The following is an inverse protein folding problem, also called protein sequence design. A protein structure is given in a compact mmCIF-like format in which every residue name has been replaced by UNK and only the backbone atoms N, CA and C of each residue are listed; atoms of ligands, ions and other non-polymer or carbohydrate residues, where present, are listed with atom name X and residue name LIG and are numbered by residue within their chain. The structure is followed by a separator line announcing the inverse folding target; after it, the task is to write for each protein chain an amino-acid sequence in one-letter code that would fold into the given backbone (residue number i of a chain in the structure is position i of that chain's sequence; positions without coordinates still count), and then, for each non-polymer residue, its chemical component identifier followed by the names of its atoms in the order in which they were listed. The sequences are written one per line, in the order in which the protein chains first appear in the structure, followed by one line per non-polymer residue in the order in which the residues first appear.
data_IF_410967820689
#
_entry.id   IF_410967820689
#
_cell.length_a   1.000
_cell.length_b   1.000
_cell.length_c   1.000
_cell.angle_alpha   90.00
_cell.angle_beta   90.00
_cell.angle_gamma   90.00
#
_symmetry.space_group_name_H-M   'P 1'
#
loop_
_entity.id
_entity.type
_entity.pdbx_description
1 polymer ?
#
# COMPACT_ATOMS: atom_id res chain seq x y z
N UNK A 1 -14.66 -43.47 79.70
CA UNK A 1 -15.27 -42.80 80.52
C UNK A 1 -13.68 -41.91 80.72
N UNK A 2 -13.97 -40.90 81.13
CA UNK A 2 -14.45 -39.77 80.34
C UNK A 2 -13.46 -38.40 80.26
N UNK A 3 -13.77 -37.48 79.53
CA UNK A 3 -13.35 -36.34 79.67
C UNK A 3 -13.31 -35.44 78.46
N UNK A 4 -13.95 -34.52 78.07
CA UNK A 4 -14.44 -32.95 77.91
C UNK A 4 -13.14 -32.12 78.47
N UNK A 5 -13.09 -31.23 77.50
CA UNK A 5 -13.05 -29.58 77.45
C UNK A 5 -13.21 -29.27 75.93
N UNK A 6 -13.46 -28.25 75.31
CA UNK A 6 -14.33 -27.05 75.55
C UNK A 6 -13.06 -26.02 75.85
N UNK A 7 -13.53 -25.41 74.72
CA UNK A 7 -12.21 -24.05 74.88
C UNK A 7 -12.25 -23.36 73.16
N UNK A 8 -13.07 -22.58 73.12
CA UNK A 8 -13.28 -21.51 72.61
C UNK A 8 -12.92 -20.20 72.27
N UNK A 9 -12.97 -20.06 71.22
CA UNK A 9 -13.46 -18.66 70.88
C UNK A 9 -12.12 -18.16 70.12
N UNK A 10 -12.10 -16.67 68.93
CA UNK A 10 -12.18 -16.18 68.79
C UNK A 10 -11.23 -15.32 68.44
N UNK A 11 -11.60 -14.67 66.83
CA UNK A 11 -10.20 -14.02 66.50
C UNK A 11 -10.64 -13.22 64.85
N UNK A 12 -11.41 -12.51 64.94
CA UNK A 12 -11.92 -11.90 63.63
C UNK A 12 -10.64 -10.88 63.07
N UNK A 13 -10.02 -11.44 61.94
CA UNK A 13 -8.61 -10.45 61.38
C UNK A 13 -8.87 -10.63 59.62
N UNK A 14 -10.07 -9.81 59.38
CA UNK A 14 -10.60 -9.86 58.12
C UNK A 14 -9.81 -8.60 58.23
N UNK A 15 -8.98 -7.82 57.57
CA UNK A 15 -8.26 -6.92 56.81
C UNK A 15 -6.81 -6.61 56.59
N UNK A 16 -6.27 -7.42 55.82
CA UNK A 16 -4.94 -7.34 55.33
C UNK A 16 -5.26 -7.09 53.77
N UNK A 17 -5.68 -6.02 53.17
CA UNK A 17 -5.67 -5.65 51.73
C UNK A 17 -4.10 -6.28 50.97
N UNK A 18 -3.90 -7.16 50.06
CA UNK A 18 -2.90 -7.23 49.25
C UNK A 18 -2.17 -5.72 48.48
N UNK A 19 -0.56 -6.05 49.37
CA UNK A 19 -0.10 -5.40 49.10
C UNK A 19 0.47 -4.78 47.28
N UNK A 20 -0.67 -3.53 47.31
CA UNK A 20 -0.35 -3.53 45.84
C UNK A 20 1.40 -3.83 45.32
N UNK A 21 1.46 -4.03 44.03
CA UNK A 21 2.63 -4.40 43.66
C UNK A 21 3.51 -3.41 43.20
N UNK A 22 4.53 -3.08 44.28
CA UNK A 22 5.26 -1.74 43.61
C UNK A 22 5.85 -1.61 42.33
N UNK A 23 5.36 -0.68 41.41
CA UNK A 23 5.78 -0.39 40.61
C UNK A 23 6.70 -0.14 39.73
N UNK A 24 7.38 -1.33 39.26
CA UNK A 24 8.67 -1.69 38.97
C UNK A 24 9.06 -0.25 37.92
N UNK A 25 10.44 0.25 38.22
CA UNK A 25 10.91 1.40 38.04
C UNK A 25 11.04 1.30 36.84
N UNK A 26 10.46 2.21 35.36
CA UNK A 26 10.99 2.08 34.01
C UNK A 26 12.70 1.73 33.94
N UNK A 27 12.35 1.04 33.45
CA UNK A 27 14.06 1.08 33.00
C UNK A 27 14.23 1.86 31.70
N UNK A 28 15.43 2.17 31.88
CA UNK A 28 15.72 3.63 30.64
C UNK A 28 15.29 3.18 29.47
N UNK A 29 14.40 4.34 28.88
CA UNK A 29 13.67 4.02 27.46
C UNK A 29 14.85 3.22 26.80
N UNK A 30 14.04 1.78 25.75
CA UNK A 30 14.33 1.31 24.85
C UNK A 30 15.36 2.43 23.79
N UNK A 31 16.49 2.28 23.43
CA UNK A 31 17.50 3.07 22.27
C UNK A 31 16.46 3.10 21.48
N UNK A 32 15.73 4.10 20.61
CA UNK A 32 15.84 4.27 19.20
C UNK A 32 15.89 2.95 18.48
N UNK A 33 15.53 2.23 17.72
CA UNK A 33 15.94 1.03 17.12
C UNK A 33 16.41 1.75 16.29
N UNK A 34 17.40 1.41 15.49
CA UNK A 34 18.59 1.51 14.14
C UNK A 34 17.42 1.99 13.07
N UNK A 35 17.78 3.07 13.14
CA UNK A 35 16.76 3.33 11.85
C UNK A 35 17.04 3.06 10.41
N UNK A 36 16.06 1.61 10.34
CA UNK A 36 16.61 0.97 9.17
C UNK A 36 15.89 1.33 7.45
N UNK A 37 15.90 2.69 7.96
CA UNK A 37 16.05 3.75 6.73
C UNK A 37 17.22 3.76 5.76
N UNK A 38 16.71 3.10 4.48
CA UNK A 38 17.58 3.00 3.46
C UNK A 38 18.30 1.69 3.31
N UNK A 39 18.53 1.15 2.55
CA UNK A 39 19.06 0.89 1.26
C UNK A 39 18.02 1.96 -0.07
N UNK A 40 19.32 2.72 -0.43
CA UNK A 40 18.78 3.63 -1.48
C UNK A 40 17.57 3.30 -2.31
N UNK A 41 16.17 3.80 -2.11
CA UNK A 41 15.18 4.10 -2.86
C UNK A 41 14.62 5.53 -2.56
N UNK A 42 14.06 6.10 -3.30
CA UNK A 42 13.37 7.18 -3.38
C UNK A 42 12.25 7.70 -2.01
N UNK A 43 12.72 7.92 -1.38
CA UNK A 43 11.96 8.23 0.00
C UNK A 43 10.44 9.06 -0.03
N UNK A 44 10.15 8.85 -1.84
CA UNK A 44 8.58 9.71 -1.56
C UNK A 44 7.37 8.43 -2.21
N UNK A 45 7.80 7.17 -2.05
CA UNK A 45 6.84 6.15 -2.67
C UNK A 45 6.13 5.80 -1.12
N UNK A 46 5.54 6.80 -0.72
CA UNK A 46 4.80 6.25 0.77
C UNK A 46 3.57 5.45 0.74
N UNK A 47 3.47 4.70 1.37
CA UNK A 47 2.67 4.00 1.24
C UNK A 47 1.21 4.18 1.49
N UNK A 48 0.69 5.65 1.19
CA UNK A 48 -0.36 6.71 1.16
C UNK A 48 -1.39 7.12 0.10
N UNK A 49 -0.66 6.73 -0.85
CA UNK A 49 -1.40 7.42 -2.43
C UNK A 49 -2.95 6.23 -2.66
N UNK A 50 -3.48 6.19 -1.70
CA UNK A 50 -4.87 5.83 -1.81
C UNK A 50 -5.46 7.43 -2.62
N UNK A 51 -5.72 7.25 -3.42
CA UNK A 51 -6.89 7.68 -4.87
C UNK A 51 -8.17 7.74 -3.72
N UNK A 52 -8.80 8.69 -3.29
CA UNK A 52 -9.78 8.99 -2.44
C UNK A 52 -10.55 10.09 -3.71
N UNK A 53 -11.72 9.73 -4.38
CA UNK A 53 -12.88 10.47 -5.52
C UNK A 53 -13.17 11.76 -3.77
N UNK A 54 -12.73 12.65 -4.12
CA UNK A 54 -13.38 13.92 -3.78
C UNK A 54 -14.91 13.77 -2.81
N UNK A 55 -15.36 14.01 -2.03
CA UNK A 55 -16.64 13.78 -1.73
C UNK A 55 -17.21 15.20 -1.78
N UNK A 56 -18.53 14.43 -2.80
CA UNK A 56 -19.75 15.85 -3.15
C UNK A 56 -19.71 16.39 -2.07
N UNK A 57 -19.56 16.64 -0.90
CA UNK A 57 -20.34 17.69 -0.14
C UNK A 57 -19.34 18.90 0.03
N UNK A 58 -18.46 19.38 -0.69
CA UNK A 58 -17.98 20.79 -0.16
C UNK A 58 -18.57 21.33 0.62
N UNK A 59 -19.09 22.21 1.01
CA UNK A 59 -20.12 23.27 2.03
C UNK A 59 -19.87 24.82 0.33
N UNK A 60 -21.09 25.03 -0.03
CA UNK A 60 -20.96 26.39 -0.87
C UNK A 60 -20.93 27.21 -0.03
N UNK A 61 -20.32 28.41 -0.36
CA UNK A 61 -20.13 29.62 0.43
C UNK A 61 -22.01 30.56 0.11
N UNK A 62 -22.50 30.41 1.55
CA UNK A 62 -23.53 30.98 1.53
C UNK A 62 -23.83 32.85 0.61
N UNK A 63 -24.65 33.39 0.51
CA UNK A 63 -25.19 34.50 -0.25
C UNK A 63 -25.27 35.49 0.72
N UNK A 64 -24.84 36.84 1.20
CA UNK A 64 -24.76 37.59 2.10
C UNK A 64 -25.08 38.92 1.60
N UNK A 65 -25.93 39.61 1.22
CA UNK A 65 -26.87 40.69 0.74
C UNK A 65 -26.00 41.99 1.56
N UNK A 66 -25.32 43.05 0.99
CA UNK A 66 -25.51 44.54 1.21
C UNK A 66 -25.23 45.53 0.31
N UNK A 67 -25.45 46.86 0.08
CA UNK A 67 -25.02 47.65 -1.50
C UNK A 67 -23.89 48.50 -0.96
N UNK A 68 -23.31 49.16 -1.10
CA UNK A 68 -22.06 50.54 -1.33
C UNK A 68 -21.33 50.42 -2.34
N UNK A 69 -22.28 51.38 -3.21
CA UNK A 69 -21.74 52.22 -4.30
C UNK A 69 -19.81 52.59 -4.09
N UNK A 70 -19.55 52.95 -5.18
CA UNK A 70 -18.01 53.95 -5.71
C UNK A 70 -16.90 53.13 -5.42
N UNK A 71 -15.99 53.20 -6.07
CA UNK A 71 -15.21 53.48 -7.00
C UNK A 71 -14.75 52.66 -7.95
N UNK A 72 -14.98 53.27 -9.50
CA UNK A 72 -14.46 52.18 -10.58
C UNK A 72 -13.53 52.48 -10.85
N UNK A 73 -12.34 51.82 -9.77
CA UNK A 73 -11.10 51.79 -10.33
C UNK A 73 -10.85 50.78 -11.15
N UNK A 74 -10.40 50.73 -12.55
CA UNK A 74 -10.23 49.83 -13.66
C UNK A 74 -9.22 48.90 -13.07
N UNK A 75 -10.17 47.69 -12.21
CA UNK A 75 -9.28 46.72 -12.41
C UNK A 75 -8.35 46.71 -13.49
N UNK A 76 -7.20 46.18 -13.25
CA UNK A 76 -6.01 45.74 -14.40
C UNK A 76 -7.26 44.34 -14.58
N UNK A 77 -7.52 44.42 -16.02
CA UNK A 77 -8.09 42.90 -16.82
C UNK A 77 -6.50 42.13 -16.26
N UNK A 78 -7.06 40.60 -15.74
CA UNK A 78 -5.95 39.95 -15.03
C UNK A 78 -5.36 39.43 -16.27
N UNK A 79 -4.09 40.19 -16.64
CA UNK A 79 -2.93 40.26 -17.49
C UNK A 79 -2.67 38.23 -17.82
N UNK A 80 -3.48 37.70 -19.29
CA UNK A 80 -3.57 36.53 -19.27
C UNK A 80 -2.62 36.03 -19.45
N UNK A 81 -2.20 35.40 -18.08
CA UNK A 81 -0.91 34.92 -17.97
C UNK A 81 -1.10 33.67 -19.46
N UNK A 82 0.54 33.59 -19.68
CA UNK A 82 1.05 32.96 -20.57
C UNK A 82 0.33 31.85 -20.54
N UNK A 83 -0.06 30.34 -21.07
CA UNK A 83 -0.89 29.33 -20.90
C UNK A 83 0.73 28.57 -20.46
N UNK A 84 1.70 28.48 -20.82
CA UNK A 84 2.91 28.32 -21.18
C UNK A 84 3.05 28.27 -19.58
N UNK A 85 3.34 29.56 -19.25
CA UNK A 85 3.88 29.98 -17.53
C UNK A 85 3.33 28.99 -16.38
N UNK A 86 1.69 29.18 -16.76
CA UNK A 86 1.08 28.57 -15.90
C UNK A 86 1.19 27.09 -16.11
N UNK A 87 1.24 26.16 -17.38
CA UNK A 87 1.45 25.25 -17.36
C UNK A 87 3.27 24.30 -16.43
N UNK A 88 4.05 25.25 -16.53
CA UNK A 88 5.70 25.53 -16.44
C UNK A 88 5.32 25.05 -14.47
N UNK A 89 4.45 25.99 -13.86
CA UNK A 89 4.20 26.63 -12.36
C UNK A 89 3.66 25.36 -12.05
N UNK A 90 2.65 24.78 -12.74
CA UNK A 90 1.61 23.82 -12.15
C UNK A 90 2.35 22.36 -12.03
N UNK A 91 2.92 21.80 -12.88
CA UNK A 91 4.35 21.22 -13.36
C UNK A 91 5.25 21.04 -12.34
N UNK A 92 5.95 21.91 -12.57
CA UNK A 92 7.17 22.67 -10.98
C UNK A 92 6.61 22.35 -9.65
N UNK A 93 5.43 23.00 -9.11
CA UNK A 93 4.39 22.97 -7.75
C UNK A 93 4.22 20.98 -7.97
N UNK A 94 3.80 20.36 -8.76
CA UNK A 94 3.78 18.63 -8.32
C UNK A 94 4.61 18.24 -8.39
N UNK A 95 5.51 18.11 -9.37
CA UNK A 95 7.09 17.57 -9.19
C UNK A 95 7.83 18.10 -7.52
N UNK A 96 7.80 18.97 -7.29
CA UNK A 96 8.39 19.40 -5.88
C UNK A 96 7.71 18.72 -5.42
N UNK A 97 6.52 18.57 -5.07
CA UNK A 97 5.91 17.00 -4.42
C UNK A 97 6.16 15.76 -4.06
N UNK A 98 5.96 15.25 -5.29
CA UNK A 98 6.51 13.92 -5.60
C UNK A 98 6.97 13.19 -7.07
N UNK A 99 7.69 12.53 -7.59
CA UNK A 99 7.62 12.21 -8.62
C UNK A 99 6.36 12.13 -9.48
N UNK A 100 6.14 12.33 -10.52
CA UNK A 100 4.72 12.42 -11.38
C UNK A 100 5.72 11.79 -12.59
N UNK A 101 4.42 11.11 -13.09
CA UNK A 101 4.48 10.15 -14.68
C UNK A 101 4.14 11.53 -15.70
N UNK A 102 4.37 11.42 -16.86
CA UNK A 102 4.12 12.73 -18.47
C UNK A 102 2.57 12.38 -18.02
N UNK A 103 1.91 11.12 -18.45
CA UNK A 103 0.48 11.10 -17.83
C UNK A 103 -0.48 11.81 -17.24
N UNK A 104 0.38 11.73 -15.79
CA UNK A 104 -0.05 12.63 -14.71
C UNK A 104 -0.26 13.85 -14.74
N UNK A 105 1.01 14.42 -15.45
CA UNK A 105 1.23 15.86 -15.39
C UNK A 105 0.24 16.78 -16.44
N UNK A 106 0.17 15.64 -17.43
CA UNK A 106 -0.76 15.62 -18.96
C UNK A 106 -2.32 16.15 -18.26
N UNK A 107 -2.57 15.13 -17.30
CA UNK A 107 -3.97 15.19 -17.00
C UNK A 107 -4.17 16.34 -16.05
N UNK A 108 -3.12 16.44 -15.17
CA UNK A 108 -3.37 17.81 -14.02
C UNK A 108 -3.47 19.11 -15.56
N UNK A 109 -2.39 19.33 -16.34
CA UNK A 109 -2.63 20.34 -16.76
C UNK A 109 -3.70 20.92 -17.74
N UNK A 110 -4.18 19.34 -18.39
CA UNK A 110 -5.93 19.61 -18.74
C UNK A 110 -6.89 20.00 -18.18
N UNK A 111 -6.90 19.32 -16.73
CA UNK A 111 -7.77 19.69 -15.74
C UNK A 111 -7.80 21.22 -15.19
N UNK A 112 -6.83 21.93 -15.54
CA UNK A 112 -6.45 23.68 -15.81
C UNK A 112 -6.62 24.23 -16.54
N UNK A 113 -7.63 23.71 -17.72
CA UNK A 113 -7.50 24.15 -19.00
C UNK A 113 -6.67 24.76 -20.11
N UNK A 114 -5.29 24.56 -19.69
CA UNK A 114 -4.34 24.57 -20.74
C UNK A 114 -4.49 23.75 -21.60
N UNK A 115 -4.01 24.34 -23.10
CA UNK A 115 -4.24 24.00 -24.43
C UNK A 115 -3.40 22.65 -24.60
N UNK A 116 -3.68 21.98 -25.04
CA UNK A 116 -3.01 19.99 -25.07
C UNK A 116 -1.69 20.75 -25.61
N UNK A 117 -1.65 21.37 -26.92
CA UNK A 117 -0.50 21.77 -27.71
C UNK A 117 1.01 22.38 -26.75
N UNK A 118 0.20 23.53 -25.55
CA UNK A 118 0.96 24.10 -25.25
C UNK A 118 1.49 22.87 -23.82
N UNK A 119 0.05 22.04 -23.24
CA UNK A 119 0.48 21.27 -22.42
C UNK A 119 1.92 19.93 -23.10
N UNK A 120 1.75 19.63 -24.63
CA UNK A 120 2.69 18.72 -25.11
C UNK A 120 4.10 19.64 -24.96
N UNK A 121 4.24 20.53 -25.62
CA UNK A 121 5.76 21.58 -25.67
C UNK A 121 6.42 21.63 -24.48
N UNK A 122 5.34 21.63 -23.06
CA UNK A 122 6.17 21.87 -21.91
C UNK A 122 6.82 20.51 -21.34
N UNK A 123 5.68 19.58 -21.48
CA UNK A 123 6.03 18.27 -21.32
C UNK A 123 7.11 17.74 -21.70
N UNK A 124 7.36 17.91 -23.36
CA UNK A 124 8.49 17.72 -24.34
C UNK A 124 9.69 18.08 -23.67
N UNK A 125 9.80 19.23 -23.02
CA UNK A 125 11.05 19.86 -22.81
C UNK A 125 11.66 19.35 -21.11
N UNK A 126 10.60 18.91 -20.87
CA UNK A 126 10.77 18.23 -18.73
C UNK A 126 10.78 16.84 -19.17
N UNK A 127 10.99 16.28 -20.25
CA UNK A 127 11.65 14.91 -20.55
C UNK A 127 12.86 15.37 -21.06
N UNK A 128 13.04 16.38 -21.74
CA UNK A 128 14.43 16.45 -22.81
C UNK A 128 15.37 16.75 -21.55
N UNK A 129 14.70 17.52 -20.53
CA UNK A 129 16.02 17.50 -19.31
C UNK A 129 15.81 17.00 -18.41
N UNK A 130 15.07 15.85 -18.61
CA UNK A 130 15.16 15.00 -17.32
C UNK A 130 14.56 14.86 -16.18
N UNK A 131 13.55 16.11 -15.85
CA UNK A 131 12.54 16.59 -14.76
C UNK A 131 11.34 15.69 -14.85
N UNK A 132 11.36 14.53 -15.99
CA UNK A 132 10.13 13.90 -16.05
C UNK A 132 11.31 12.64 -16.52
N UNK A 133 10.95 11.57 -15.64
CA UNK A 133 11.75 10.08 -16.15
C UNK A 133 10.36 8.88 -16.18
N UNK A 134 9.95 8.52 -17.01
CA UNK A 134 8.81 7.16 -16.57
C UNK A 134 9.67 6.50 -16.24
N UNK A 135 10.67 6.19 -16.84
CA UNK A 135 11.66 4.59 -17.02
C UNK A 135 11.92 4.83 -15.39
N UNK A 136 12.65 5.91 -14.92
CA UNK A 136 13.20 6.02 -13.67
C UNK A 136 11.88 6.13 -12.72
N UNK A 137 11.02 6.55 -13.13
CA UNK A 137 9.50 6.09 -12.42
C UNK A 137 9.20 4.82 -12.02
N UNK A 138 8.62 4.19 -13.01
CA UNK A 138 9.13 2.95 -13.79
C UNK A 138 9.55 1.91 -12.33
N UNK A 139 11.04 2.01 -12.55
CA UNK A 139 11.63 1.11 -12.04
C UNK A 139 11.80 1.00 -10.23
N UNK A 140 11.72 2.63 -9.84
CA UNK A 140 11.66 2.04 -8.68
C UNK A 140 10.09 1.92 -8.14
N UNK A 141 8.89 2.84 -8.81
CA UNK A 141 7.76 2.10 -8.35
C UNK A 141 7.61 0.43 -8.40
N UNK A 142 8.30 0.10 -9.01
CA UNK A 142 8.30 -1.74 -9.05
C UNK A 142 9.45 -2.22 -7.77
N UNK A 143 10.65 -1.16 -7.72
CA UNK A 143 11.42 -1.77 -6.19
C UNK A 143 10.81 -1.24 -5.39
N UNK A 144 10.09 -0.25 -5.02
CA UNK A 144 9.67 -0.48 -3.42
C UNK A 144 8.33 -0.86 -3.41
N UNK A 145 7.37 -1.41 -4.33
CA UNK A 145 5.73 -2.25 -4.28
C UNK A 145 6.45 -3.64 -3.87
N UNK A 146 7.21 -4.03 -5.14
CA UNK A 146 7.39 -5.48 -4.48
C UNK A 146 8.67 -5.75 -3.23
N UNK A 147 9.68 -4.62 -2.90
CA UNK A 147 9.77 -5.75 -1.81
C UNK A 147 8.99 -4.72 -0.42
N UNK A 148 8.50 -3.29 -0.19
CA UNK A 148 7.68 -2.93 0.84
C UNK A 148 6.05 -4.05 0.64
N UNK A 149 5.49 -4.31 -0.40
CA UNK A 149 4.26 -4.15 -0.07
C UNK A 149 4.20 -6.07 -1.06
N UNK A 150 5.13 -6.61 -1.50
CA UNK A 150 5.44 -7.64 -1.97
C UNK A 150 4.63 -7.89 -3.22
N UNK A 151 3.73 -6.92 -4.06
CA UNK A 151 2.82 -7.48 -5.55
C UNK A 151 3.94 -7.82 -6.18
N UNK A 152 3.24 -9.22 -6.51
CA UNK A 152 3.68 -9.76 -8.23
C UNK A 152 3.56 -8.67 -9.46
N UNK A 153 4.95 -8.99 -10.21
CA UNK A 153 4.31 -8.94 -11.76
C UNK A 153 3.27 -8.11 -12.55
N UNK A 154 2.21 -9.03 -12.02
CA UNK A 154 0.72 -8.97 -12.80
C UNK A 154 0.26 -7.51 -12.13
N UNK A 155 0.09 -7.29 -11.07
CA UNK A 155 -0.43 -5.94 -10.07
C UNK A 155 0.35 -4.97 -10.32
N UNK A 156 1.71 -4.64 -10.18
CA UNK A 156 2.45 -4.43 -10.61
C UNK A 156 2.55 -3.50 -11.83
N UNK A 157 2.57 -4.23 -12.83
CA UNK A 157 1.93 -3.70 -14.32
C UNK A 157 1.00 -2.76 -14.20
N UNK A 158 -0.10 -3.39 -14.30
CA UNK A 158 -1.56 -2.79 -13.40
C UNK A 158 -1.43 -1.43 -13.34
N UNK A 159 -0.71 -1.36 -12.12
CA UNK A 159 -0.64 -0.19 -11.56
C UNK A 159 0.57 0.95 -12.12
N UNK A 160 0.90 0.39 -13.07
CA UNK A 160 2.03 1.21 -14.01
C UNK A 160 1.09 1.76 -14.75
N UNK A 161 0.54 0.91 -15.83
CA UNK A 161 -0.36 1.31 -17.03
C UNK A 161 -2.08 2.23 -16.64
N UNK A 162 -2.12 1.85 -15.04
CA UNK A 162 -3.06 2.95 -14.64
C UNK A 162 -2.29 4.46 -13.98
N UNK A 163 -1.03 4.18 -14.28
CA UNK A 163 -0.43 5.68 -13.97
C UNK A 163 -0.32 6.26 -15.36
N UNK A 164 -0.33 5.60 -16.29
CA UNK A 164 -0.17 5.84 -17.45
C UNK A 164 1.60 5.71 -18.04
N UNK A 165 2.19 5.08 -17.90
CA UNK A 165 3.54 4.52 -18.02
C UNK A 165 3.23 3.90 -19.53
N UNK A 166 3.98 4.02 -20.24
CA UNK A 166 4.11 3.14 -22.06
C UNK A 166 4.64 1.80 -21.58
N UNK A 167 3.71 0.65 -22.08
CA UNK A 167 3.93 -0.75 -22.08
C UNK A 167 5.37 -1.32 -22.11
N UNK A 168 6.30 -0.46 -22.94
CA UNK A 168 7.59 -0.97 -23.51
C UNK A 168 8.52 -0.90 -21.89
N UNK A 169 8.06 0.55 -21.03
CA UNK A 169 8.48 1.27 -19.98
C UNK A 169 8.18 0.00 -18.78
N UNK A 170 7.14 -0.36 -18.91
CA UNK A 170 6.84 -1.26 -18.05
C UNK A 170 7.47 -2.31 -18.06
N UNK A 171 7.53 -3.04 -19.52
CA UNK A 171 8.17 -4.56 -19.53
C UNK A 171 9.53 -4.37 -19.12
N UNK A 172 10.23 -3.30 -19.60
CA UNK A 172 11.75 -3.06 -19.27
C UNK A 172 11.94 -3.17 -17.31
N UNK A 173 11.16 -2.11 -17.05
CA UNK A 173 11.10 -1.85 -14.99
C UNK A 173 10.75 -3.25 -14.26
N UNK A 174 9.64 -4.11 -15.08
CA UNK A 174 8.80 -5.53 -14.46
C UNK A 174 10.54 -6.66 -14.80
N UNK A 175 11.32 -6.57 -15.69
CA UNK A 175 12.47 -7.39 -16.40
C UNK A 175 13.46 -7.63 -14.78
N UNK A 176 13.31 -6.82 -13.80
CA UNK A 176 14.39 -7.12 -12.75
C UNK A 176 13.60 -7.77 -12.17
N UNK A 177 12.27 -7.67 -11.87
CA UNK A 177 11.86 -9.03 -11.02
C UNK A 177 11.13 -10.24 -11.76
N UNK A 178 12.13 -11.31 -11.91
CA UNK A 178 12.00 -12.51 -12.34
C UNK A 178 11.32 -13.95 -11.50
N UNK A 179 11.12 -14.96 -12.30
CA UNK A 179 10.02 -15.75 -11.76
C UNK A 179 10.04 -16.26 -10.27
N UNK A 180 11.93 -16.44 -9.75
CA UNK A 180 12.19 -17.21 -8.84
C UNK A 180 12.35 -16.02 -8.04
N UNK A 181 12.75 -14.30 -8.34
CA UNK A 181 12.45 -13.41 -6.97
C UNK A 181 10.24 -13.48 -6.78
N UNK A 182 9.99 -13.59 -7.62
CA UNK A 182 8.46 -13.46 -6.93
C UNK A 182 8.37 -14.76 -6.44
N UNK A 183 8.84 -15.68 -6.82
CA UNK A 183 8.46 -16.91 -5.93
C UNK A 183 9.09 -17.01 -4.11
N UNK A 184 10.01 -16.73 -4.13
CA UNK A 184 10.58 -15.71 -3.12
C UNK A 184 9.74 -15.11 -2.07
N UNK A 185 9.68 -13.98 -2.97
CA UNK A 185 8.50 -12.99 -2.57
C UNK A 185 7.49 -13.30 -1.71
N UNK A 186 6.79 -14.56 -2.84
CA UNK A 186 5.42 -14.58 -1.95
C UNK A 186 5.52 -15.99 -1.03
N UNK A 187 6.90 -16.70 -1.23
CA UNK A 187 7.22 -17.97 0.05
C UNK A 187 7.35 -16.63 1.41
N UNK A 188 8.07 -15.77 1.32
CA UNK A 188 8.28 -14.42 2.27
C UNK A 188 6.76 -14.41 2.85
N UNK A 189 5.72 -13.72 2.20
CA UNK A 189 4.66 -13.51 2.25
C UNK A 189 3.91 -14.24 3.19
N UNK A 190 3.79 -15.38 2.57
CA UNK A 190 2.89 -16.70 3.20
C UNK A 190 3.47 -17.46 4.54
N UNK A 191 5.00 -17.32 4.58
CA UNK A 191 5.73 -17.79 6.07
C UNK A 191 5.47 -16.66 6.84
N UNK A 192 5.56 -15.17 6.49
CA UNK A 192 5.30 -14.32 7.33
C UNK A 192 3.73 -14.23 8.10
N UNK A 193 2.75 -14.63 7.26
CA UNK A 193 1.13 -14.65 7.76
C UNK A 193 0.99 -15.87 8.30
N UNK A 194 1.88 -17.04 8.05
CA UNK A 194 1.21 -17.79 8.83
C UNK A 194 1.70 -17.90 10.47
N UNK A 195 3.38 -17.04 10.51
CA UNK A 195 3.55 -16.94 11.88
C UNK A 195 3.10 -15.98 12.72
N UNK A 196 1.47 -15.03 11.86
CA UNK A 196 0.58 -14.32 12.66
C UNK A 196 -0.43 -15.06 12.64
N UNK A 197 -0.69 -16.25 12.16
CA UNK A 197 -1.70 -17.09 12.76
C UNK A 197 -1.66 -18.47 13.12
N UNK A 198 -2.24 -18.33 13.97
CA UNK A 198 -1.82 -19.41 15.02
C UNK A 198 -2.82 -20.47 14.87
N UNK A 199 -4.13 -20.18 14.08
CA UNK A 199 -5.02 -21.50 14.36
C UNK A 199 -5.92 -21.42 12.72
N UNK A 200 -6.26 -23.07 12.65
CA UNK A 200 -7.30 -22.99 11.81
C UNK A 200 -7.10 -24.78 10.63
N UNK A 201 -7.77 -25.45 10.45
CA UNK A 201 -7.31 -26.41 9.62
C UNK A 201 -6.92 -25.96 8.31
N UNK A 202 -5.94 -27.01 7.89
CA UNK A 202 -5.22 -26.99 6.93
C UNK A 202 -5.86 -26.69 5.71
N UNK A 203 -7.43 -27.18 5.12
CA UNK A 203 -7.65 -26.20 4.01
C UNK A 203 -8.48 -24.91 4.04
N UNK A 204 -8.86 -23.89 5.56
CA UNK A 204 -8.98 -23.06 5.66
C UNK A 204 -7.45 -22.30 5.20
N UNK A 205 -6.17 -22.65 6.06
CA UNK A 205 -5.50 -21.79 6.08
C UNK A 205 -4.55 -21.53 4.46
N UNK A 206 -4.80 -22.74 3.52
CA UNK A 206 -4.66 -22.83 2.37
C UNK A 206 -5.22 -22.14 1.46
N UNK A 207 -7.03 -22.13 1.41
CA UNK A 207 -7.51 -20.79 1.13
C UNK A 207 -7.30 -19.86 1.09
N UNK A 208 -7.46 -18.96 2.23
CA UNK A 208 -6.58 -17.72 2.72
C UNK A 208 -5.59 -17.32 2.50
N UNK A 209 -4.12 -18.20 2.10
CA UNK A 209 -2.83 -17.93 2.04
C UNK A 209 -3.12 -18.29 0.27
N UNK A 210 -3.61 -18.48 -0.44
CA UNK A 210 -3.59 -18.83 -1.87
C UNK A 210 -4.46 -17.43 -2.14
N UNK A 211 -5.84 -17.04 -1.84
CA UNK A 211 -6.33 -16.10 -1.48
C UNK A 211 -5.77 -14.90 -1.19
N UNK A 212 -5.02 -14.73 -0.13
CA UNK A 212 -3.52 -13.50 0.27
C UNK A 212 -2.56 -13.14 -1.35
N UNK A 213 -2.16 -14.29 -1.91
CA UNK A 213 -1.38 -14.11 -3.02
C UNK A 213 -2.47 -13.56 -4.20
N UNK A 214 -3.31 -14.47 -4.48
CA UNK A 214 -4.00 -13.69 -5.49
C UNK A 214 -4.56 -11.96 -5.48
N UNK A 215 -4.33 -11.61 -4.36
CA UNK A 215 -5.02 -10.41 -4.64
C UNK A 215 -4.00 -9.77 -4.57
N UNK A 216 -2.86 -10.18 -4.50
CA UNK A 216 -1.40 -9.50 -4.81
C UNK A 216 -1.09 -9.58 -6.04
N UNK A 217 -1.54 -10.38 -7.15
CA UNK A 217 -1.86 -10.45 -8.29
C UNK A 217 -0.74 -11.94 -8.96
N UNK A 218 -0.37 -12.49 -7.97
CA UNK A 218 0.21 -13.61 -8.08
C UNK A 218 -0.41 -14.57 -9.21
N UNK A 219 0.25 -15.14 -10.03
CA UNK A 219 -0.27 -16.37 -10.69
C UNK A 219 -0.81 -17.30 -10.02
N UNK A 220 -1.79 -17.89 -10.46
CA UNK A 220 -2.94 -19.04 -9.57
C UNK A 220 -1.58 -20.30 -9.26
N UNK A 221 -0.90 -20.50 -10.32
CA UNK A 221 -0.44 -21.63 -10.08
C UNK A 221 0.85 -21.78 -9.47
N UNK A 222 1.58 -20.75 -9.46
CA UNK A 222 2.42 -20.29 -8.68
C UNK A 222 1.99 -19.77 -6.88
N UNK A 223 0.91 -19.06 -6.75
CA UNK A 223 0.26 -19.03 -5.54
C UNK A 223 0.14 -20.69 -4.68
N UNK A 224 -0.88 -21.53 -5.38
CA UNK A 224 -0.76 -23.09 -4.95
C UNK A 224 0.56 -23.46 -4.54
N UNK A 225 1.22 -23.59 -5.27
CA UNK A 225 2.53 -24.32 -5.59
C UNK A 225 3.33 -23.84 -4.27
N UNK A 226 3.87 -22.49 -3.88
CA UNK A 226 4.16 -22.14 -2.65
C UNK A 226 3.57 -21.98 -1.39
N UNK A 227 2.31 -22.05 -1.39
CA UNK A 227 1.43 -22.50 -0.66
C UNK A 227 1.55 -24.04 0.03
N UNK A 228 1.31 -24.67 -1.02
CA UNK A 228 1.64 -26.20 -0.92
C UNK A 228 3.03 -26.10 0.09
N UNK A 229 3.93 -25.65 -0.89
CA UNK A 229 5.12 -26.31 -0.08
C UNK A 229 5.96 -25.79 1.15
N UNK A 230 5.06 -24.24 1.46
CA UNK A 230 5.61 -23.77 2.78
C UNK A 230 4.60 -24.56 3.81
N UNK A 231 3.32 -24.98 3.55
CA UNK A 231 2.60 -25.54 5.05
C UNK A 231 3.20 -27.11 4.55
N UNK A 232 3.38 -27.78 3.89
CA UNK A 232 4.06 -29.10 4.20
C UNK A 232 5.39 -29.10 4.79
N UNK A 233 6.06 -28.03 4.63
CA UNK A 233 7.40 -28.18 5.47
C UNK A 233 7.00 -27.68 7.06
N UNK A 234 5.69 -27.16 7.33
CA UNK A 234 5.04 -27.05 8.96
C UNK A 234 4.63 -28.32 9.74
N UNK A 235 4.45 -29.19 9.25
CA UNK A 235 4.06 -30.23 9.65
C UNK A 235 3.61 -31.15 9.43
N UNK A 236 3.30 -32.51 9.38
CA UNK A 236 3.01 -33.70 8.40
C UNK A 236 1.30 -34.01 8.02
N UNK A 237 0.44 -33.29 9.12
CA UNK A 237 -0.64 -33.10 8.70
C UNK A 237 -1.07 -32.21 7.44
N UNK A 238 -0.39 -31.16 7.72
CA UNK A 238 -0.27 -30.28 6.29
C UNK A 238 0.30 -30.70 5.03
N UNK A 239 1.73 -31.39 4.89
CA UNK A 239 1.83 -32.37 3.90
C UNK A 239 1.01 -33.77 3.28
N UNK A 240 0.44 -33.88 4.50
CA UNK A 240 -0.64 -34.96 3.57
C UNK A 240 -1.69 -34.34 3.32
N UNK A 241 -2.24 -33.14 3.24
CA UNK A 241 -3.10 -32.42 3.07
C UNK A 241 -2.60 -32.05 1.67
N UNK A 242 -1.79 -31.28 1.58
CA UNK A 242 -0.96 -30.39 0.70
C UNK A 242 -0.64 -31.57 -1.13
N UNK A 243 -0.43 -32.86 -0.53
CA UNK A 243 -0.06 -33.97 -1.33
C UNK A 243 -1.40 -34.49 -2.12
N UNK A 244 -3.05 -33.95 -1.28
CA UNK A 244 -3.99 -34.13 -1.95
C UNK A 244 -5.02 -33.44 -2.79
N UNK A 245 -4.14 -31.60 -2.94
CA UNK A 245 -4.72 -30.97 -3.56
C UNK A 245 -4.43 -30.82 -4.81
N UNK A 246 -5.57 -31.27 -6.00
CA UNK A 246 -5.15 -31.17 -7.44
C UNK A 246 -4.80 -29.56 -7.66
N UNK A 247 -3.32 -28.68 -8.25
CA UNK A 247 -3.39 -28.07 -8.52
C UNK A 247 -4.06 -27.27 -9.73
N UNK A 248 -4.35 -28.40 -10.69
CA UNK A 248 -5.28 -27.91 -12.26
C UNK A 248 -6.07 -27.86 -11.34
N UNK A 249 -6.97 -28.22 -10.58
CA UNK A 249 -8.52 -28.14 -10.39
C UNK A 249 -8.86 -26.61 -9.50
N UNK A 250 -8.01 -26.52 -8.62
CA UNK A 250 -7.78 -24.91 -8.62
C UNK A 250 -7.26 -23.58 -9.32
N UNK A 251 -6.78 -23.87 -10.42
CA UNK A 251 -6.62 -23.28 -11.29
C UNK A 251 -7.87 -22.68 -12.40
N UNK A 252 -8.96 -23.99 -11.93
CA UNK A 252 -9.90 -23.56 -12.67
C UNK A 252 -10.83 -22.31 -12.16
N UNK A 253 -10.77 -22.26 -11.09
CA UNK A 253 -11.92 -22.19 -9.99
C UNK A 253 -11.39 -19.93 -9.55
N UNK A 254 -9.81 -20.31 -9.95
CA UNK A 254 -8.95 -18.78 -9.94
C UNK A 254 -9.54 -18.05 -10.79
N UNK A 255 -9.43 -18.76 -12.39
CA UNK A 255 -9.65 -18.12 -13.83
C UNK A 255 -10.69 -17.57 -13.81
N UNK A 256 -12.11 -18.33 -13.27
CA UNK A 256 -13.32 -17.87 -13.24
C UNK A 256 -13.49 -16.27 -13.10
N UNK A 257 -13.00 -16.33 -11.95
CA UNK A 257 -12.85 -14.94 -10.87
C UNK A 257 -12.39 -13.52 -11.88
N UNK A 258 -11.76 -13.87 -13.17
CA UNK A 258 -11.07 -12.51 -13.37
C UNK A 258 -11.41 -12.56 -14.90
N UNK A 259 -12.57 -12.51 -15.69
CA UNK A 259 -13.14 -12.22 -16.84
C UNK A 259 -13.80 -10.98 -16.99
N UNK A 260 -13.37 -9.68 -16.95
CA UNK A 260 -14.18 -8.35 -16.71
C UNK A 260 -15.40 -8.01 -17.37
N UNK A 261 -15.64 -9.10 -18.70
CA UNK A 261 -16.26 -8.75 -20.30
C UNK A 261 -17.70 -9.80 -19.57
N UNK A 262 -18.23 -10.20 -18.42
CA UNK A 262 -19.97 -10.99 -18.25
C UNK A 262 -20.52 -9.56 -17.44
#
# INVERSE_FOLDING_TARGET
MPGRRRGARTGRGWDAAPARPRAKRAGPAPEPAPDYTTPEGPLWLGPEDGYQPTDPRDPQPGEGRGPSRQSRSEKPEPESRDPAELAREICLRQLAVRPRTRAELATALRRRGIPAEVADEVLDRYDDVGLIDDAAFARAWVTTRHHGRGLARRALAGELRQRGVDSELVGEALAEVDGETEAATARALVERKLRATSSGTPDVLFRRLVGLLARKGYPAGLAVTVVKEVLAARDEEYATFADAVDPDALTDLVGEADDPMR
#
